data_IF_724822137380
#
_entry.id   IF_724822137380
#
_cell.length_a   1.000
_cell.length_b   1.000
_cell.length_c   1.000
_cell.angle_alpha   90.00
_cell.angle_beta   90.00
_cell.angle_gamma   90.00
#
_symmetry.space_group_name_H-M   'P 1'
#
loop_
_entity.id
_entity.type
_entity.pdbx_description
1 polymer ?
#
# COMPACT_ATOMS: atom_id res chain seq x y z
N UNK A 1 -9.66 -16.34 -16.50
CA UNK A 1 -9.97 -17.39 -15.68
C UNK A 1 -9.58 -17.81 -14.44
N UNK A 2 -9.45 -17.79 -13.52
CA UNK A 2 -8.88 -19.04 -12.13
C UNK A 2 -9.16 -20.74 -12.54
N UNK A 3 -8.71 -21.26 -12.62
CA UNK A 3 -9.21 -22.95 -13.15
C UNK A 3 -9.06 -23.25 -11.16
N UNK A 4 -10.69 -23.64 -10.77
CA UNK A 4 -11.10 -23.98 -9.96
C UNK A 4 -10.22 -25.12 -9.08
N UNK A 5 -9.22 -26.19 -9.93
CA UNK A 5 -8.42 -27.37 -9.76
C UNK A 5 -7.18 -26.72 -9.18
N UNK A 6 -6.44 -25.59 -10.28
CA UNK A 6 -5.30 -25.12 -9.76
C UNK A 6 -5.42 -24.53 -8.93
N UNK A 7 -6.48 -23.86 -8.16
CA UNK A 7 -6.82 -23.04 -7.07
C UNK A 7 -6.50 -24.02 -5.38
N UNK A 8 -7.16 -25.11 -5.59
CA UNK A 8 -7.73 -26.26 -4.81
C UNK A 8 -5.78 -26.90 -4.59
N UNK A 9 -5.47 -27.09 -5.86
CA UNK A 9 -3.79 -27.83 -5.58
C UNK A 9 -2.96 -26.59 -4.93
N UNK A 10 -2.93 -25.40 -5.49
CA UNK A 10 -2.29 -24.55 -4.54
C UNK A 10 -2.30 -24.39 -2.95
N UNK A 11 -3.82 -24.63 -2.89
CA UNK A 11 -4.21 -24.68 -1.11
C UNK A 11 -3.28 -25.79 -0.46
N UNK A 12 -3.43 -26.81 -1.19
CA UNK A 12 -2.91 -28.14 -0.92
C UNK A 12 -1.59 -28.18 -0.80
N UNK A 13 -1.06 -27.68 -1.81
CA UNK A 13 0.39 -27.86 -1.71
C UNK A 13 0.84 -26.69 -0.58
N UNK A 14 0.44 -25.53 -0.18
CA UNK A 14 0.27 -24.85 0.61
C UNK A 14 0.50 -25.56 2.02
N UNK A 15 -0.66 -26.00 2.36
CA UNK A 15 -0.73 -26.99 3.83
C UNK A 15 0.49 -27.85 4.14
N UNK A 16 0.28 -28.23 2.85
CA UNK A 16 1.26 -29.26 2.88
C UNK A 16 2.62 -29.03 3.40
N UNK A 17 3.24 -27.98 2.74
CA UNK A 17 4.65 -28.08 2.85
C UNK A 17 4.66 -26.84 3.71
N UNK A 18 3.56 -26.32 4.40
CA UNK A 18 3.85 -25.48 5.63
C UNK A 18 4.28 -26.64 6.93
N UNK A 19 2.99 -27.74 7.15
CA UNK A 19 3.31 -28.80 7.99
C UNK A 19 4.53 -29.55 7.74
N UNK A 20 5.28 -29.50 6.52
CA UNK A 20 6.76 -30.35 5.80
C UNK A 20 7.44 -29.66 6.87
N UNK A 21 7.43 -28.06 6.68
CA UNK A 21 8.56 -27.17 7.24
C UNK A 21 8.80 -27.46 8.59
N UNK A 22 7.19 -27.26 9.31
CA UNK A 22 7.66 -27.01 11.22
C UNK A 22 7.50 -28.64 11.38
N UNK A 23 7.31 -29.84 11.62
CA UNK A 23 7.38 -31.13 11.73
C UNK A 23 8.17 -31.74 11.14
N UNK A 24 9.07 -31.98 10.16
CA UNK A 24 10.14 -32.79 9.32
C UNK A 24 11.44 -32.01 8.90
N UNK A 25 11.40 -30.70 8.99
CA UNK A 25 12.64 -30.38 8.13
C UNK A 25 13.24 -29.57 9.71
N UNK A 26 14.13 -30.13 10.30
CA UNK A 26 14.90 -29.45 11.47
C UNK A 26 16.45 -29.19 10.92
N UNK A 27 16.59 -28.52 10.06
CA UNK A 27 18.27 -28.20 9.25
C UNK A 27 18.54 -27.09 10.31
N UNK A 28 19.50 -26.99 10.71
CA UNK A 28 19.74 -25.71 11.97
C UNK A 28 20.51 -24.96 11.07
N UNK A 29 20.58 -24.92 9.77
CA UNK A 29 20.36 -23.66 8.40
C UNK A 29 19.33 -23.29 8.48
N UNK A 30 18.17 -23.95 8.65
CA UNK A 30 17.28 -23.42 8.24
C UNK A 30 16.31 -22.62 9.44
N UNK A 31 16.41 -20.82 9.31
CA UNK A 31 15.42 -20.32 10.22
C UNK A 31 14.11 -20.54 10.37
N UNK A 32 13.52 -19.40 11.04
CA UNK A 32 12.02 -19.47 10.89
C UNK A 32 11.45 -19.11 9.72
N UNK A 33 11.15 -20.48 8.97
CA UNK A 33 10.21 -19.66 7.90
C UNK A 33 8.88 -19.97 7.63
N UNK A 34 8.66 -19.09 7.01
CA UNK A 34 7.25 -19.26 7.02
C UNK A 34 6.25 -19.35 5.18
N UNK A 35 5.66 -19.86 5.24
CA UNK A 35 5.03 -20.02 3.78
C UNK A 35 4.09 -18.92 3.45
N UNK A 36 4.15 -17.95 3.22
CA UNK A 36 2.96 -17.05 2.65
C UNK A 36 1.88 -17.59 1.50
N UNK A 37 1.92 -17.67 0.09
CA UNK A 37 1.31 -17.98 -0.81
C UNK A 37 1.86 -19.56 -1.66
N UNK A 38 1.50 -19.75 -2.68
CA UNK A 38 2.10 -20.80 -3.79
C UNK A 38 0.50 -20.59 -4.87
N UNK A 39 1.49 -20.66 -5.91
CA UNK A 39 1.29 -19.67 -7.30
C UNK A 39 1.36 -21.24 -7.96
N UNK A 40 0.38 -21.77 -8.53
CA UNK A 40 0.69 -23.15 -9.91
C UNK A 40 0.46 -22.54 -10.74
N UNK A 41 1.00 -22.98 -11.69
CA UNK A 41 0.87 -22.80 -13.15
C UNK A 41 -0.38 -23.26 -13.90
N UNK A 42 -0.94 -22.90 -15.28
CA UNK A 42 -2.33 -23.03 -15.74
C UNK A 42 -2.27 -24.58 -16.20
N UNK A 43 -0.99 -25.18 -16.37
CA UNK A 43 -0.96 -26.68 -16.93
C UNK A 43 -0.38 -27.51 -15.92
N UNK A 44 -0.38 -27.22 -14.08
CA UNK A 44 0.06 -27.86 -13.45
C UNK A 44 1.63 -28.21 -13.85
N UNK A 45 2.24 -27.84 -14.12
CA UNK A 45 3.56 -28.67 -14.40
C UNK A 45 4.25 -27.93 -13.18
N UNK A 46 4.59 -26.29 -12.90
CA UNK A 46 4.90 -25.94 -12.09
C UNK A 46 4.66 -25.09 -10.73
N UNK A 47 5.07 -25.34 -9.85
CA UNK A 47 4.48 -24.56 -8.12
C UNK A 47 5.58 -23.74 -7.58
N UNK A 48 5.02 -22.23 -7.80
CA UNK A 48 6.06 -21.03 -7.05
C UNK A 48 5.68 -20.74 -5.66
N UNK A 49 6.52 -21.26 -4.49
CA UNK A 49 6.28 -21.42 -3.25
C UNK A 49 6.97 -19.94 -3.04
N UNK A 50 6.16 -19.32 -2.02
CA UNK A 50 6.26 -17.83 -1.64
C UNK A 50 6.63 -18.23 0.00
N UNK A 51 8.08 -17.46 0.60
CA UNK A 51 8.23 -17.81 1.92
C UNK A 51 9.19 -16.67 2.32
N UNK A 52 8.85 -16.19 3.36
CA UNK A 52 9.67 -15.76 4.38
C UNK A 52 10.40 -15.88 5.25
N UNK A 53 11.25 -15.64 5.69
CA UNK A 53 12.38 -15.81 6.74
C UNK A 53 12.57 -14.99 7.71
N UNK A 54 12.30 -15.39 8.85
CA UNK A 54 12.46 -13.82 10.45
C UNK A 54 14.10 -14.26 10.64
N UNK A 55 14.89 -13.26 10.02
CA UNK A 55 16.16 -12.92 10.41
C UNK A 55 16.90 -12.26 9.29
N UNK A 56 17.85 -12.08 9.75
CA UNK A 56 18.88 -11.50 8.63
C UNK A 56 19.51 -12.10 7.06
N UNK A 57 19.88 -10.54 6.66
CA UNK A 57 20.17 -11.73 5.45
C UNK A 57 21.14 -12.79 5.10
N UNK A 58 21.86 -12.76 6.11
CA UNK A 58 22.91 -14.25 6.12
C UNK A 58 21.87 -15.50 6.65
N UNK A 59 20.86 -15.32 7.10
CA UNK A 59 19.57 -16.70 7.32
C UNK A 59 18.96 -16.55 6.26
N UNK A 60 18.52 -15.39 5.57
CA UNK A 60 18.17 -15.98 4.40
C UNK A 60 18.69 -16.84 3.21
N UNK A 61 19.48 -16.38 2.89
CA UNK A 61 20.68 -17.18 1.73
C UNK A 61 20.87 -18.45 2.22
N UNK A 62 21.44 -18.81 3.77
CA UNK A 62 21.03 -20.21 4.43
C UNK A 62 20.31 -21.05 4.20
N UNK A 63 18.81 -20.27 4.26
CA UNK A 63 17.95 -20.80 4.78
C UNK A 63 17.12 -21.15 3.24
N UNK A 64 17.68 -20.57 2.20
CA UNK A 64 17.20 -20.60 0.75
C UNK A 64 18.18 -22.20 0.22
N UNK A 65 19.40 -21.97 0.36
CA UNK A 65 19.95 -23.24 0.56
C UNK A 65 19.26 -24.57 0.99
N UNK A 66 19.16 -24.83 2.13
CA UNK A 66 18.51 -25.43 3.06
C UNK A 66 17.11 -26.42 2.22
N UNK A 67 15.89 -24.90 1.63
CA UNK A 67 15.20 -25.56 1.15
C UNK A 67 15.44 -26.00 -0.21
N UNK A 68 16.15 -25.16 -0.99
CA UNK A 68 16.72 -26.14 -2.43
C UNK A 68 17.39 -27.44 -2.24
N UNK A 69 17.84 -27.56 -1.02
CA UNK A 69 18.36 -29.21 -0.44
C UNK A 69 16.98 -30.46 -0.19
N UNK A 70 15.97 -29.42 0.56
CA UNK A 70 15.23 -30.50 0.78
C UNK A 70 14.00 -30.35 -0.55
N UNK A 71 13.97 -30.03 -1.24
CA UNK A 71 13.21 -29.41 -2.30
C UNK A 71 12.85 -31.36 -2.73
N UNK A 72 13.50 -31.94 -3.07
CA UNK A 72 13.23 -33.52 -3.69
C UNK A 72 12.56 -34.01 -2.43
N UNK A 73 12.69 -33.71 -1.05
CA UNK A 73 11.99 -34.70 0.28
C UNK A 73 10.71 -34.02 0.18
N UNK A 74 10.69 -32.47 0.17
CA UNK A 74 9.31 -31.59 -0.02
C UNK A 74 8.36 -32.36 -1.02
N UNK A 75 9.01 -32.17 -2.40
CA UNK A 75 7.70 -32.79 -3.37
C UNK A 75 7.77 -33.98 -3.30
N UNK A 76 8.41 -34.82 -2.72
CA UNK A 76 8.02 -36.34 -2.51
C UNK A 76 6.85 -36.56 -1.60
N UNK A 77 6.57 -35.83 -0.72
CA UNK A 77 5.75 -35.81 0.31
C UNK A 77 4.89 -34.86 -0.22
N UNK A 78 4.64 -33.74 -0.92
CA UNK A 78 3.49 -33.31 -1.50
C UNK A 78 2.98 -34.03 -2.96
N UNK A 79 3.80 -34.65 -3.62
CA UNK A 79 3.03 -35.93 -4.27
C UNK A 79 2.31 -36.97 -3.41
N UNK A 80 2.31 -37.42 -2.35
CA UNK A 80 1.88 -38.38 -1.36
C UNK A 80 1.04 -37.84 -1.47
N UNK A 81 0.53 -36.55 -0.77
CA UNK A 81 -0.61 -35.91 -0.23
C UNK A 81 -1.75 -35.40 -1.13
N UNK A 82 -1.64 -35.34 -2.34
CA UNK A 82 -1.94 -34.66 -3.56
C UNK A 82 -2.49 -35.47 -4.36
N UNK A 83 -1.74 -37.05 -4.53
CA UNK A 83 -2.27 -38.24 -5.17
C UNK A 83 -2.30 -38.34 -6.61
N UNK A 84 -1.89 -37.08 -6.83
CA UNK A 84 -1.56 -36.96 -8.98
C UNK A 84 -0.74 -37.37 -9.28
N UNK A 85 -0.88 -37.96 -10.84
CA UNK A 85 -0.11 -38.56 -11.63
C UNK A 85 1.04 -37.82 -11.86
N UNK A 86 0.99 -36.40 -12.19
CA UNK A 86 2.15 -35.54 -12.17
C UNK A 86 2.02 -34.55 -10.73
N UNK A 87 3.00 -34.38 -10.42
CA UNK A 87 3.65 -33.57 -9.27
C UNK A 87 4.56 -32.38 -9.80
N UNK A 88 3.95 -31.08 -9.16
CA UNK A 88 4.72 -29.98 -10.33
C UNK A 88 5.68 -29.81 -9.33
N UNK A 89 7.01 -29.27 -10.24
CA UNK A 89 8.21 -28.69 -9.80
C UNK A 89 7.97 -27.50 -8.86
N UNK A 90 8.65 -27.77 -7.95
CA UNK A 90 8.52 -26.40 -6.80
C UNK A 90 9.46 -26.04 -7.10
N UNK A 91 9.41 -24.33 -6.83
CA UNK A 91 10.46 -23.09 -6.88
C UNK A 91 9.97 -22.69 -6.25
N UNK A 92 11.34 -22.18 -4.71
CA UNK A 92 10.94 -21.55 -4.06
C UNK A 92 11.79 -20.08 -4.04
N UNK A 93 10.49 -19.03 -3.49
CA UNK A 93 10.98 -17.56 -4.13
C UNK A 93 10.94 -16.80 -2.59
N UNK A 94 11.88 -16.02 -2.20
CA UNK A 94 11.72 -15.34 -1.03
C UNK A 94 10.94 -14.08 -1.55
N UNK A 95 10.45 -14.06 -0.37
CA UNK A 95 9.06 -12.68 -0.25
C UNK A 95 9.52 -11.64 0.97
N UNK A 96 9.39 -10.42 -0.16
CA UNK A 96 9.79 -9.21 0.54
C UNK A 96 8.31 -8.69 1.59
N UNK A 97 7.28 -8.57 1.17
CA UNK A 97 6.57 -8.40 1.38
C UNK A 97 6.14 -8.22 3.03
N UNK A 98 6.82 -8.51 3.56
CA UNK A 98 6.47 -8.16 5.48
C UNK A 98 7.08 -7.21 5.72
N UNK A 99 8.15 -6.86 5.46
CA UNK A 99 8.94 -5.51 5.47
C UNK A 99 8.22 -4.47 5.04
N UNK A 100 7.91 -4.33 3.98
CA UNK A 100 6.83 -3.37 3.44
C UNK A 100 5.79 -3.05 4.12
N UNK A 101 4.42 -3.92 4.78
CA UNK A 101 4.12 -4.29 5.50
C UNK A 101 4.14 -3.52 6.48
N UNK A 102 5.59 -3.51 7.59
CA UNK A 102 5.70 -2.45 8.91
C UNK A 102 6.08 -1.45 8.41
N UNK A 103 6.55 -1.05 7.37
CA UNK A 103 6.72 0.33 7.09
C UNK A 103 5.59 0.89 6.55
N UNK A 104 4.39 0.37 5.75
CA UNK A 104 3.11 1.06 6.16
C UNK A 104 2.63 1.42 6.75
N UNK A 105 2.40 0.39 8.12
CA UNK A 105 1.76 0.42 9.31
C UNK A 105 2.64 2.12 10.10
N UNK A 106 3.98 1.81 9.83
CA UNK A 106 4.86 3.13 10.66
C UNK A 106 4.17 4.26 10.17
N UNK A 107 4.28 4.40 9.12
CA UNK A 107 3.87 5.67 7.84
C UNK A 107 2.33 6.02 8.59
N UNK A 108 1.66 4.81 8.67
CA UNK A 108 -0.04 5.20 8.95
C UNK A 108 -0.03 5.34 10.28
N UNK A 109 0.60 4.93 11.34
CA UNK A 109 0.84 5.60 12.71
C UNK A 109 0.92 6.90 12.69
N UNK A 110 2.57 7.77 12.41
CA UNK A 110 2.80 8.66 12.08
C UNK A 110 1.45 9.53 11.46
N UNK A 111 0.99 9.27 10.03
CA UNK A 111 -0.08 10.02 9.72
C UNK A 111 -1.22 10.52 10.70
N UNK A 112 -1.79 9.54 11.69
CA UNK A 112 -2.73 9.30 12.57
C UNK A 112 -2.33 10.62 14.00
N UNK A 113 -1.08 10.84 14.31
CA UNK A 113 -0.41 11.03 15.40
C UNK A 113 -0.36 12.54 14.82
N UNK A 114 -0.26 13.34 13.46
CA UNK A 114 0.00 14.34 12.99
C UNK A 114 -1.84 14.76 12.96
N UNK A 115 -2.76 14.03 12.69
CA UNK A 115 -4.18 14.18 12.00
C UNK A 115 -4.83 14.63 13.39
N UNK A 116 -4.14 13.53 14.71
CA UNK A 116 -5.02 13.84 15.73
C UNK A 116 -4.59 15.31 16.79
N UNK A 117 -3.29 15.79 16.42
CA UNK A 117 -2.88 17.04 16.76
C UNK A 117 -3.37 18.05 15.84
N UNK A 118 -3.60 18.32 14.86
CA UNK A 118 -4.10 19.15 14.03
C UNK A 118 -5.73 19.24 14.29
N UNK A 119 -6.36 18.01 14.77
CA UNK A 119 -7.35 17.95 15.05
C UNK A 119 -7.74 18.71 16.67
N UNK A 120 -7.18 18.61 17.27
CA UNK A 120 -6.50 18.91 18.74
C UNK A 120 -6.24 20.56 18.46
N UNK A 121 -5.65 20.88 17.88
CA UNK A 121 -5.73 22.43 17.89
C UNK A 121 -6.39 22.93 17.23
N UNK A 122 -7.20 22.48 16.27
CA UNK A 122 -8.71 23.40 15.69
C UNK A 122 -9.74 22.99 16.42
N UNK A 123 -9.55 22.11 17.35
CA UNK A 123 -10.85 22.22 18.52
C UNK A 123 -11.15 23.35 19.43
N UNK A 124 -9.70 23.96 19.56
CA UNK A 124 -9.61 25.16 20.32
C UNK A 124 -9.28 26.77 19.31
N UNK A 125 -9.72 26.18 18.26
CA UNK A 125 -9.44 27.88 17.83
C UNK A 125 -10.37 28.48 17.01
N UNK A 126 -10.12 29.66 17.50
CA UNK A 126 -11.13 30.84 17.55
C UNK A 126 -11.03 31.42 15.79
N UNK A 127 -12.17 31.12 15.20
CA UNK A 127 -12.15 31.61 13.76
C UNK A 127 -11.32 33.08 13.71
N UNK A 128 -10.75 33.24 12.32
CA UNK A 128 -9.72 34.27 12.46
C UNK A 128 -10.70 36.01 11.78
N UNK A 129 -11.82 35.67 11.62
CA UNK A 129 -12.83 36.76 11.53
C UNK A 129 -13.64 37.29 12.72
N UNK A 130 -14.08 38.43 12.10
CA UNK A 130 -14.99 39.06 12.98
C UNK A 130 -16.68 38.50 13.34
N UNK A 131 -17.43 38.22 13.33
CA UNK A 131 -18.81 37.47 12.95
C UNK A 131 -19.50 38.20 12.27
N UNK A 132 -19.57 39.38 11.57
CA UNK A 132 -20.25 40.12 10.45
C UNK A 132 -19.21 40.51 9.68
N UNK A 133 -19.07 39.83 8.73
CA UNK A 133 -18.28 40.17 7.43
C UNK A 133 -18.63 41.22 6.54
N UNK A 134 -19.80 41.71 6.89
CA UNK A 134 -20.50 42.72 5.89
C UNK A 134 -20.43 44.40 6.91
N UNK A 135 -19.58 44.95 5.64
CA UNK A 135 -19.30 47.08 5.76
C UNK A 135 -20.72 47.55 6.09
N UNK A 136 -20.44 47.81 7.38
CA UNK A 136 -22.24 48.40 8.20
C UNK A 136 -22.61 49.65 7.41
N UNK A 137 -23.82 49.82 6.46
CA UNK A 137 -23.95 51.23 6.25
C UNK A 137 -23.85 52.02 7.24
N UNK A 138 -23.54 53.03 6.46
CA UNK A 138 -22.84 54.85 6.94
C UNK A 138 -24.27 54.83 7.60
N UNK A 139 -24.90 55.11 8.85
CA UNK A 139 -26.13 56.02 9.27
C UNK A 139 -25.41 57.14 9.00
N UNK A 140 -26.70 57.53 7.89
CA UNK A 140 -26.49 58.40 6.78
C UNK A 140 -27.64 59.76 8.19
N UNK A 141 -27.21 60.03 8.97
CA UNK A 141 -27.65 61.18 10.00
C UNK A 141 -26.60 62.29 10.03
N UNK A 142 -26.18 62.49 8.88
CA UNK A 142 -25.70 64.06 8.38
C UNK A 142 -25.46 64.37 6.97
N UNK A 143 -26.89 64.10 6.22
CA UNK A 143 -26.50 64.51 4.90
C UNK A 143 -26.81 66.27 4.70
N UNK A 144 -25.92 66.97 5.17
CA UNK A 144 -25.68 68.14 4.61
C UNK A 144 -25.76 68.21 2.77
N UNK A 145 -26.76 68.80 2.38
CA UNK A 145 -26.58 68.81 0.68
C UNK A 145 -25.44 69.22 -0.19
N UNK A 146 -25.24 68.25 -0.97
CA UNK A 146 -25.79 68.92 -2.37
C UNK A 146 -25.13 67.67 -3.63
N UNK A 147 -25.72 67.80 -4.75
CA UNK A 147 -25.77 67.47 -6.10
C UNK A 147 -25.84 66.54 -6.56
N UNK A 148 -26.63 66.12 -7.47
CA UNK A 148 -27.09 65.08 -8.24
C UNK A 148 -26.13 65.24 -9.69
N UNK A 149 -25.58 63.63 -9.83
CA UNK A 149 -25.36 62.90 -11.08
C UNK A 149 -25.54 61.97 -11.65
N UNK A 150 -26.46 61.83 -12.72
CA UNK A 150 -26.84 60.10 -13.45
C UNK A 150 -26.51 59.37 -12.52
N UNK A 151 -28.02 58.53 -12.37
CA UNK A 151 -27.95 57.01 -12.25
C UNK A 151 -28.23 56.62 -14.06
N UNK A 152 -27.48 55.60 -14.09
CA UNK A 152 -28.00 54.33 -15.31
C UNK A 152 -27.88 53.28 -14.88
N UNK A 153 -29.09 52.32 -14.58
CA UNK A 153 -28.95 51.35 -14.16
C UNK A 153 -28.82 50.00 -14.74
N UNK A 154 -27.98 49.42 -15.35
CA UNK A 154 -28.09 47.58 -15.22
C UNK A 154 -27.88 47.19 -14.18
N UNK A 155 -28.78 46.48 -13.36
CA UNK A 155 -28.79 45.35 -12.29
C UNK A 155 -28.21 44.08 -12.98
N UNK A 156 -27.47 43.58 -12.79
CA UNK A 156 -26.94 42.32 -12.20
C UNK A 156 -26.75 41.54 -11.01
N UNK A 157 -28.00 40.97 -10.64
CA UNK A 157 -28.62 40.34 -9.54
C UNK A 157 -27.30 39.26 -8.74
N UNK A 158 -27.17 38.87 -7.67
CA UNK A 158 -26.26 38.71 -7.23
C UNK A 158 -25.47 37.40 -7.37
N UNK A 159 -23.98 37.06 -8.06
CA UNK A 159 -23.26 35.80 -7.61
C UNK A 159 -22.75 35.12 -6.64
N UNK A 160 -24.04 34.20 -6.34
CA UNK A 160 -23.21 33.35 -4.75
C UNK A 160 -22.14 32.26 -5.96
N UNK A 161 -20.75 32.49 -5.24
CA UNK A 161 -19.73 31.43 -5.11
C UNK A 161 -18.49 32.40 -4.26
N UNK A 162 -17.90 31.17 -3.53
CA UNK A 162 -18.13 30.21 -2.99
C UNK A 162 -17.41 30.12 -1.52
N UNK A 163 -17.62 28.64 -0.63
CA UNK A 163 -16.89 29.13 0.43
C UNK A 163 -15.09 28.86 0.28
N UNK A 164 -14.76 30.53 0.51
CA UNK A 164 -12.77 30.31 0.78
C UNK A 164 -12.05 29.41 1.08
N UNK A 165 -11.60 28.64 0.68
CA UNK A 165 -10.79 27.31 1.02
C UNK A 165 -10.10 27.71 2.35
N UNK A 166 -10.01 26.76 3.32
CA UNK A 166 -9.18 26.95 4.69
C UNK A 166 -7.38 26.23 3.36
N UNK A 167 -7.28 27.18 3.65
CA UNK A 167 -5.63 27.02 2.99
C UNK A 167 -4.86 25.48 3.59
N UNK A 168 -4.63 24.45 3.38
CA UNK A 168 -3.94 23.55 4.27
C UNK A 168 -2.78 24.22 5.05
N UNK A 169 -2.74 23.76 6.18
CA UNK A 169 -1.20 24.52 7.02
C UNK A 169 0.09 23.96 6.04
N UNK A 170 0.85 24.23 5.16
CA UNK A 170 1.76 24.36 4.91
C UNK A 170 2.71 23.09 5.16
N UNK A 171 2.44 21.68 4.92
CA UNK A 171 3.33 20.44 4.88
C UNK A 171 4.89 20.70 4.16
N UNK A 172 5.77 20.40 5.00
CA UNK A 172 6.88 20.67 4.85
C UNK A 172 6.91 19.35 3.83
N UNK A 173 7.76 19.78 2.85
CA UNK A 173 8.26 18.55 2.21
C UNK A 173 9.54 18.33 1.66
N UNK A 174 10.56 19.26 2.20
CA UNK A 174 11.70 19.13 2.06
C UNK A 174 12.63 18.06 2.68
N UNK A 175 11.86 17.05 3.68
CA UNK A 175 12.85 15.96 3.98
C UNK A 175 12.07 14.28 3.20
N UNK A 176 11.47 14.45 1.62
CA UNK A 176 11.59 13.47 0.68
C UNK A 176 12.79 13.59 -0.23
N UNK A 177 13.90 12.36 0.20
CA UNK A 177 14.93 12.34 -0.35
C UNK A 177 14.40 11.43 -1.67
N UNK A 178 14.42 12.00 -2.82
CA UNK A 178 13.70 11.39 -4.33
C UNK A 178 15.06 10.97 -5.11
N UNK A 179 15.87 10.16 -4.30
CA UNK A 179 17.63 10.49 -4.38
C UNK A 179 17.19 8.49 -5.85
N UNK A 180 16.38 7.90 -4.83
CA UNK A 180 16.43 6.34 -4.71
C UNK A 180 15.40 5.73 -6.09
N UNK A 181 14.54 6.37 -6.86
CA UNK A 181 13.77 5.90 -7.93
C UNK A 181 14.43 6.16 -9.26
N UNK A 182 15.50 4.64 -9.56
CA UNK A 182 15.37 4.82 -10.70
C UNK A 182 14.05 3.90 -11.97
N UNK A 183 13.95 4.61 -12.61
CA UNK A 183 12.87 4.01 -13.43
C UNK A 183 13.30 2.43 -14.56
N UNK A 184 13.62 1.53 -13.51
CA UNK A 184 13.72 0.63 -14.58
C UNK A 184 13.08 0.19 -16.10
N UNK A 185 13.81 0.50 -17.29
CA UNK A 185 12.99 0.40 -18.76
C UNK A 185 12.51 -0.83 -18.85
N UNK A 186 11.50 -0.36 -19.18
CA UNK A 186 10.84 -2.11 -20.00
C UNK A 186 11.30 -2.15 -21.47
N UNK A 187 11.62 -3.07 -21.74
CA UNK A 187 12.10 -3.34 -23.00
C UNK A 187 10.70 -3.97 -24.00
N UNK A 188 9.93 -3.07 -24.41
CA UNK A 188 9.24 -3.53 -25.45
C UNK A 188 9.79 -3.83 -26.85
N UNK A 189 10.50 -5.33 -26.86
CA UNK A 189 10.71 -5.53 -28.17
C UNK A 189 9.52 -6.51 -28.91
N UNK A 190 9.16 -5.87 -29.31
CA UNK A 190 7.96 -6.69 -30.88
C UNK A 190 9.09 -7.58 -31.73
N UNK A 191 8.70 -9.14 -31.81
CA UNK A 191 9.27 -9.58 -32.83
C UNK A 191 7.90 -10.62 -32.95
N UNK A 192 6.84 -10.35 -34.14
CA UNK A 192 7.14 -10.58 -35.54
C UNK A 192 7.60 -12.12 -35.77
N UNK A 193 7.10 -13.41 -35.60
CA UNK A 193 6.63 -14.00 -36.68
C UNK A 193 5.67 -14.62 -36.50
#
# INVERSE_FOLDING_TARGET
MSNPRVRKMADRIQVTVAEMLERRVKDPRLGFVTVTDVRVSGDTQHASVFYTVLGEEVQVTASAAALESAKGLIRSEVGKQLGTRHVPTLEFIHDALPETARHIEELLGKVRESDAAVAASAAGAVYAGEPDPYRKPHDDEDIGAADETDVDPTAVAPAAVAPAAVAPAAVDRSAVDRSAVAPAAVDRSASVE
#
